data_IF_233438103673
#
_entry.id   IF_233438103673
#
_cell.length_a   1.000
_cell.length_b   1.000
_cell.length_c   1.000
_cell.angle_alpha   90.00
_cell.angle_beta   90.00
_cell.angle_gamma   90.00
#
_symmetry.space_group_name_H-M   'P 1'
#
loop_
_entity.id
_entity.type
_entity.pdbx_description
1 polymer ?
#
# COMPACT_ATOMS: atom_id res chain seq x y z
N UNK A 1 -17.07 -13.48 -7.63
CA UNK A 1 -16.72 -12.16 -6.94
C UNK A 1 -15.75 -11.73 -7.54
N UNK A 2 -16.08 -10.62 -7.89
CA UNK A 2 -14.91 -9.41 -8.45
C UNK A 2 -13.93 -8.76 -7.74
N UNK A 3 -12.94 -9.18 -6.93
CA UNK A 3 -12.25 -9.10 -6.01
C UNK A 3 -11.05 -8.15 -6.44
N UNK A 4 -10.97 -7.64 -7.54
CA UNK A 4 -10.03 -6.40 -8.14
C UNK A 4 -10.47 -5.44 -8.33
N UNK A 5 -10.11 -4.63 -7.67
CA UNK A 5 -10.26 -3.37 -8.13
C UNK A 5 -9.29 -2.71 -9.27
N UNK A 6 -9.38 -2.31 -10.50
CA UNK A 6 -8.67 -1.97 -11.64
C UNK A 6 -8.46 -0.32 -11.77
N UNK A 7 -7.12 -0.11 -12.37
CA UNK A 7 -7.03 1.70 -11.77
C UNK A 7 -6.26 1.69 -13.54
N UNK A 8 -6.68 1.55 -14.46
CA UNK A 8 -6.29 1.69 -15.89
C UNK A 8 -5.93 3.14 -16.14
N UNK A 9 -6.07 4.24 -15.56
CA UNK A 9 -5.32 5.65 -15.59
C UNK A 9 -3.77 5.58 -14.79
N UNK A 10 -3.53 4.38 -14.95
CA UNK A 10 -2.45 4.53 -14.03
C UNK A 10 -1.34 3.73 -14.93
N UNK A 11 -1.81 2.74 -15.73
CA UNK A 11 -1.45 2.09 -16.25
C UNK A 11 0.20 2.43 -17.83
N UNK A 12 0.64 3.83 -17.86
CA UNK A 12 1.13 4.23 -18.62
C UNK A 12 2.18 4.96 -17.65
N UNK A 13 2.27 4.74 -15.96
CA UNK A 13 3.39 4.98 -15.40
C UNK A 13 3.91 3.60 -14.85
N UNK A 14 5.38 3.92 -14.62
CA UNK A 14 6.23 2.68 -13.76
C UNK A 14 5.46 2.02 -13.29
N UNK A 15 5.33 0.55 -12.66
CA UNK A 15 4.60 0.07 -11.49
C UNK A 15 5.19 0.50 -9.89
N UNK A 16 5.94 0.95 -10.19
CA UNK A 16 6.50 1.52 -8.75
C UNK A 16 5.91 2.55 -8.27
N UNK A 17 5.41 3.66 -9.01
CA UNK A 17 4.72 4.89 -8.81
C UNK A 17 3.52 4.62 -8.61
N UNK A 18 2.69 4.09 -10.35
CA UNK A 18 1.73 3.22 -9.72
C UNK A 18 1.08 2.69 -8.75
N UNK A 19 1.99 1.39 -8.28
CA UNK A 19 2.02 0.79 -6.98
C UNK A 19 1.98 2.38 -5.46
N UNK A 20 2.20 3.03 -5.62
CA UNK A 20 2.68 4.15 -4.70
C UNK A 20 1.01 4.87 -4.43
N UNK A 21 0.52 5.00 -5.77
CA UNK A 21 -0.65 5.46 -6.00
C UNK A 21 -1.83 4.71 -5.23
N UNK A 22 -1.77 3.51 -6.24
CA UNK A 22 -2.64 2.50 -5.56
C UNK A 22 -2.88 2.26 -4.08
N UNK A 23 -1.71 2.49 -3.55
CA UNK A 23 -1.18 2.04 -1.96
C UNK A 23 -1.83 3.34 -0.83
N UNK A 24 -1.79 4.62 -1.64
CA UNK A 24 -2.24 5.83 -1.05
C UNK A 24 -3.60 5.79 -1.53
N UNK A 25 -4.69 5.41 -1.94
CA UNK A 25 -5.64 5.03 -2.54
C UNK A 25 -6.49 4.17 -1.58
N UNK A 26 -5.53 3.20 -0.97
CA UNK A 26 -6.14 1.93 -0.17
C UNK A 26 -5.98 2.32 1.05
N UNK A 27 -5.11 3.36 1.26
CA UNK A 27 -4.97 3.80 2.86
C UNK A 27 -5.75 4.98 3.45
N UNK A 28 -6.09 5.71 2.30
CA UNK A 28 -7.46 7.04 2.30
C UNK A 28 -8.84 6.28 2.80
N UNK A 29 -9.03 4.81 2.40
CA UNK A 29 -10.39 4.27 2.99
C UNK A 29 -10.41 3.57 3.85
N UNK A 30 -9.20 3.42 4.47
CA UNK A 30 -8.88 1.94 5.69
C UNK A 30 -9.08 2.82 6.93
N UNK A 31 -8.99 2.27 8.04
CA UNK A 31 -8.92 2.81 9.78
C UNK A 31 -7.54 1.97 10.03
N UNK A 32 -7.43 0.27 10.09
CA UNK A 32 -5.89 -0.04 9.94
C UNK A 32 -5.43 -1.05 8.73
N UNK A 33 -4.63 -0.98 9.12
CA UNK A 33 -3.76 -1.58 7.53
C UNK A 33 -2.79 -2.56 8.51
N UNK A 34 -3.03 -4.19 7.76
CA UNK A 34 -2.26 -5.02 7.95
C UNK A 34 -1.27 -5.51 7.21
N UNK A 35 0.14 -5.78 6.82
CA UNK A 35 0.74 -5.61 5.91
C UNK A 35 1.95 -6.63 6.12
N UNK A 36 1.68 -7.58 5.14
CA UNK A 36 3.03 -8.79 5.12
C UNK A 36 4.09 -8.59 4.49
N UNK A 37 5.36 -7.91 4.86
CA UNK A 37 6.24 -7.50 3.30
C UNK A 37 7.59 -7.92 3.61
N UNK A 38 8.48 -8.23 3.27
CA UNK A 38 10.11 -8.26 3.61
C UNK A 38 10.64 -7.15 3.75
N UNK A 39 11.55 -7.08 4.87
CA UNK A 39 12.50 -5.90 5.09
C UNK A 39 13.12 -5.03 4.20
N UNK A 40 13.14 -5.79 3.09
CA UNK A 40 13.60 -4.77 2.13
C UNK A 40 12.64 -4.39 0.76
N UNK A 41 11.20 -4.36 1.19
CA UNK A 41 10.38 -3.67 0.07
C UNK A 41 9.88 -2.91 0.60
N UNK A 42 10.96 -1.63 0.03
CA UNK A 42 10.67 -0.26 0.38
C UNK A 42 9.37 0.75 0.10
N UNK A 43 9.14 -0.01 -0.89
CA UNK A 43 7.42 0.49 -1.28
C UNK A 43 6.30 0.16 -0.34
N UNK A 44 6.09 -0.71 0.65
CA UNK A 44 5.64 -0.84 1.56
C UNK A 44 5.90 -0.58 2.83
N UNK A 45 7.38 -0.15 2.93
CA UNK A 45 7.90 0.27 4.37
C UNK A 45 7.14 1.62 4.03
N UNK A 46 7.33 2.53 2.79
CA UNK A 46 6.80 3.82 2.84
C UNK A 46 5.48 3.89 3.04
N UNK A 47 4.95 2.74 2.39
CA UNK A 47 3.01 2.63 2.60
C UNK A 47 2.61 2.86 3.82
N UNK A 48 3.46 1.82 4.78
CA UNK A 48 3.16 1.59 6.16
C UNK A 48 3.59 2.54 6.67
N UNK A 49 4.65 3.53 6.50
CA UNK A 49 5.30 4.77 7.57
C UNK A 49 4.00 6.20 6.93
N UNK A 50 3.73 5.96 5.66
CA UNK A 50 2.42 7.16 5.14
C UNK A 50 1.34 6.98 6.24
N UNK A 51 0.32 6.03 6.06
CA UNK A 51 -0.40 5.23 6.99
C UNK A 51 -0.29 5.25 8.21
N UNK A 52 0.67 5.18 9.11
CA UNK A 52 1.10 5.43 10.50
C UNK A 52 1.17 7.33 10.78
N UNK A 53 1.52 7.92 9.57
CA UNK A 53 1.23 9.17 9.86
C UNK A 53 -0.17 10.39 9.43
N UNK A 54 -0.82 9.18 9.00
CA UNK A 54 -1.95 9.39 9.25
C UNK A 54 -3.19 9.27 10.29
N UNK A 55 -1.76 8.40 11.04
CA UNK A 55 -3.07 8.17 12.45
C UNK A 55 -3.69 6.91 12.38
N UNK A 56 -3.10 5.90 11.24
CA UNK A 56 -3.77 5.04 11.14
C UNK A 56 -3.21 3.49 12.16
N UNK A 57 -4.23 2.69 12.15
CA UNK A 57 -3.42 1.25 13.24
C UNK A 57 -2.65 0.19 12.21
N UNK A 58 -1.55 0.28 12.23
CA UNK A 58 -0.64 -0.72 11.24
C UNK A 58 0.03 -1.51 11.64
N UNK A 59 -0.56 -2.61 11.70
CA UNK A 59 0.54 -4.04 11.66
C UNK A 59 1.33 -4.52 10.87
N UNK A 60 2.72 -4.97 11.23
CA UNK A 60 3.38 -5.42 10.16
C UNK A 60 4.08 -6.44 10.59
N UNK A 61 3.90 -7.55 9.56
CA UNK A 61 4.72 -8.96 9.91
C UNK A 61 5.96 -9.00 8.42
N UNK A 62 6.76 -9.51 9.14
CA UNK A 62 7.95 -9.87 8.36
C UNK A 62 8.08 -11.30 7.45
N UNK A 63 8.25 -11.75 6.20
CA UNK A 63 8.34 -12.80 5.62
C UNK A 63 9.64 -13.27 5.77
N UNK A 64 10.83 -12.54 5.89
CA UNK A 64 11.81 -12.72 5.77
C UNK A 64 12.68 -13.12 7.52
#
# INVERSE_FOLDING_TARGET
VKTVIEKPHNDHLPLIEASRLCNMDIISHVQQVICFAFHDSRLLMETCQEAKNLRKIVTLFYLD
#
